data_IF_739869609010
#
_entry.id   IF_739869609010
#
_cell.length_a   1.000
_cell.length_b   1.000
_cell.length_c   1.000
_cell.angle_alpha   90.00
_cell.angle_beta   90.00
_cell.angle_gamma   90.00
#
_symmetry.space_group_name_H-M   'P 1'
#
loop_
_entity.id
_entity.type
_entity.pdbx_description
1 polymer ?
#
# COMPACT_ATOMS: atom_id res chain seq x y z
N UNK A 1 6.79 -13.72 -5.15
CA UNK A 1 6.70 -14.86 -3.68
C UNK A 1 7.72 -14.14 -2.88
N UNK A 2 8.88 -14.06 -3.27
CA UNK A 2 9.87 -13.46 -1.81
C UNK A 2 9.15 -12.78 -0.64
N UNK A 3 8.34 -11.05 -1.33
CA UNK A 3 7.75 -10.34 -0.21
C UNK A 3 6.50 -10.88 0.07
N UNK A 4 5.53 -11.43 -0.39
CA UNK A 4 4.38 -11.92 0.07
C UNK A 4 4.75 -13.50 1.21
N UNK A 5 6.26 -13.67 1.28
CA UNK A 5 6.36 -15.14 1.48
C UNK A 5 6.69 -13.78 3.38
N UNK A 6 7.81 -13.21 3.33
CA UNK A 6 8.19 -12.16 4.24
C UNK A 6 7.21 -11.48 5.33
N UNK A 7 5.97 -10.98 4.36
CA UNK A 7 4.96 -10.35 4.90
C UNK A 7 4.13 -11.31 6.56
N UNK A 8 4.00 -12.50 5.75
CA UNK A 8 3.28 -13.70 6.17
C UNK A 8 3.64 -14.39 7.56
N UNK A 9 5.37 -14.29 7.13
CA UNK A 9 5.90 -14.76 8.42
C UNK A 9 6.06 -13.67 9.44
N UNK A 10 5.76 -12.31 9.15
CA UNK A 10 5.53 -11.00 9.81
C UNK A 10 3.93 -11.17 10.26
N UNK A 11 3.18 -11.96 9.83
CA UNK A 11 1.52 -12.47 10.83
C UNK A 11 0.83 -11.63 9.51
N UNK A 12 1.21 -11.09 8.55
CA UNK A 12 0.34 -10.48 7.71
C UNK A 12 -0.65 -11.77 7.12
N UNK A 13 -1.87 -11.49 7.16
CA UNK A 13 -2.56 -12.49 6.15
C UNK A 13 -2.98 -12.05 4.87
N UNK A 14 -1.50 -12.53 4.01
CA UNK A 14 -1.59 -11.86 2.48
C UNK A 14 -2.02 -12.97 1.92
N UNK A 15 -3.07 -12.11 0.60
CA UNK A 15 -3.67 -13.05 -0.43
C UNK A 15 -2.70 -13.13 -1.52
N UNK A 16 -2.62 -13.73 -2.58
CA UNK A 16 -1.72 -14.11 -3.75
C UNK A 16 -2.44 -14.93 -4.20
N UNK A 17 -2.68 -14.41 -5.44
CA UNK A 17 -3.65 -15.41 -6.49
C UNK A 17 -2.63 -16.69 -6.93
N UNK A 18 -1.23 -16.39 -6.50
CA UNK A 18 -0.47 -17.83 -7.01
C UNK A 18 -1.02 -18.90 -5.54
N UNK A 19 -1.63 -18.32 -5.22
CA UNK A 19 -1.54 -19.34 -3.71
C UNK A 19 -3.32 -19.97 -3.74
N UNK A 20 -3.78 -19.14 -4.45
CA UNK A 20 -5.22 -19.38 -5.16
C UNK A 20 -5.16 -21.00 -5.26
N UNK A 21 -6.45 -21.80 -4.98
CA UNK A 21 -6.90 -22.98 -4.90
C UNK A 21 -6.35 -23.58 -6.39
N UNK A 22 -5.91 -24.78 -6.27
CA UNK A 22 -5.57 -26.12 -7.82
C UNK A 22 -6.73 -26.22 -8.28
N UNK A 23 -7.03 -25.36 -8.95
CA UNK A 23 -8.11 -25.41 -9.99
C UNK A 23 -8.25 -24.15 -11.10
N UNK A 24 -9.00 -24.06 -12.67
CA UNK A 24 -9.16 -23.36 -13.19
C UNK A 24 -9.99 -22.18 -12.55
N UNK A 25 -9.13 -20.94 -12.41
CA UNK A 25 -9.54 -19.60 -11.37
C UNK A 25 -9.92 -18.81 -12.60
N UNK A 26 -10.86 -18.21 -12.37
CA UNK A 26 -11.86 -16.98 -12.83
C UNK A 26 -10.72 -16.18 -12.32
N UNK A 27 -9.89 -15.32 -12.83
CA UNK A 27 -9.61 -14.12 -12.45
C UNK A 27 -10.61 -12.91 -12.03
N UNK A 28 -10.96 -12.71 -13.09
CA UNK A 28 -12.05 -11.49 -12.92
C UNK A 28 -12.63 -11.19 -11.20
N UNK A 29 -13.49 -12.77 -11.25
CA UNK A 29 -14.28 -13.34 -10.25
C UNK A 29 -13.58 -13.17 -8.87
N UNK A 30 -12.19 -13.66 -9.06
CA UNK A 30 -11.27 -13.66 -8.11
C UNK A 30 -11.00 -12.16 -7.25
N UNK A 31 -10.48 -11.28 -8.44
CA UNK A 31 -10.28 -9.54 -8.06
C UNK A 31 -11.41 -9.21 -7.49
N UNK A 32 -12.13 -9.35 -8.37
CA UNK A 32 -13.89 -8.57 -7.47
C UNK A 32 -13.77 -9.26 -5.66
N UNK A 33 -13.78 -10.56 -5.79
CA UNK A 33 -14.17 -10.77 -3.97
C UNK A 33 -13.35 -10.46 -3.17
N UNK A 34 -11.60 -10.30 -4.06
CA UNK A 34 -10.65 -10.27 -2.65
C UNK A 34 -10.24 -8.77 -2.61
N UNK A 35 -10.15 -8.06 -3.79
CA UNK A 35 -9.90 -6.87 -3.62
C UNK A 35 -10.79 -5.69 -2.88
N UNK A 36 -12.02 -5.93 -2.97
CA UNK A 36 -12.83 -4.91 -2.20
C UNK A 36 -12.79 -5.28 -0.65
N UNK A 37 -12.50 -6.80 -0.55
CA UNK A 37 -12.41 -7.23 1.18
C UNK A 37 -11.08 -7.10 2.03
N UNK A 38 -10.36 -6.72 0.81
CA UNK A 38 -8.81 -6.54 1.65
C UNK A 38 -8.63 -4.99 2.37
N UNK A 39 -8.14 -5.28 3.59
CA UNK A 39 -7.36 -4.16 4.09
C UNK A 39 -6.84 -3.08 3.65
N UNK A 40 -5.61 -3.49 2.87
CA UNK A 40 -4.71 -3.07 2.08
C UNK A 40 -4.09 -3.67 0.68
N UNK A 41 -4.43 -3.21 -0.51
CA UNK A 41 -3.70 -3.88 -1.75
C UNK A 41 -2.16 -2.54 -1.82
N UNK A 42 -1.34 -3.99 -2.09
CA UNK A 42 -0.26 -3.75 -2.76
C UNK A 42 -0.05 -3.90 -4.13
N UNK A 43 0.56 -2.78 -4.90
CA UNK A 43 0.36 -2.52 -6.14
C UNK A 43 2.18 -2.73 -6.39
N UNK A 44 2.44 -4.07 -6.94
CA UNK A 44 3.91 -4.28 -7.08
C UNK A 44 4.27 -3.47 -8.24
N UNK A 45 5.09 -1.86 -7.92
CA UNK A 45 5.40 -1.27 -9.30
C UNK A 45 6.00 -2.10 -10.30
N UNK A 46 6.19 -2.50 -11.47
CA UNK A 46 7.06 -3.04 -12.67
C UNK A 46 6.94 -1.89 -13.90
N UNK A 47 8.15 -2.43 -14.60
CA UNK A 47 7.67 -1.74 -16.45
C UNK A 47 6.44 -2.33 -16.81
N UNK A 48 6.14 -3.61 -16.48
CA UNK A 48 5.22 -4.28 -17.32
C UNK A 48 3.74 -4.26 -16.58
N UNK A 49 3.56 -4.14 -15.22
CA UNK A 49 2.40 -4.04 -14.75
C UNK A 49 1.89 -2.21 -15.14
N UNK A 50 2.77 -1.26 -15.36
CA UNK A 50 2.65 -0.13 -15.91
C UNK A 50 2.14 -0.02 -17.45
N UNK A 51 3.10 -0.61 -18.64
CA UNK A 51 2.75 -0.93 -19.39
C UNK A 51 0.80 -1.44 -19.80
N UNK A 52 0.51 -2.80 -19.07
CA UNK A 52 -0.71 -3.44 -19.25
C UNK A 52 -1.51 -2.42 -18.25
N UNK A 53 -1.71 -2.02 -17.47
CA UNK A 53 -2.08 -0.63 -16.48
C UNK A 53 -2.28 0.91 -17.49
N UNK A 54 -1.62 1.15 -18.41
CA UNK A 54 -1.83 2.37 -19.38
C UNK A 54 -2.79 1.75 -20.97
N UNK A 55 -3.05 0.75 -20.52
CA UNK A 55 -4.20 0.37 -21.99
C UNK A 55 -3.32 0.45 -22.94
N UNK A 56 -1.93 0.29 -23.11
CA UNK A 56 -1.38 -0.39 -24.46
C UNK A 56 -0.80 -0.95 -25.34
N UNK A 57 -1.70 -2.10 -24.58
CA UNK A 57 -1.06 -3.38 -25.46
C UNK A 57 -2.10 -3.95 -25.84
N UNK A 58 -2.49 -3.83 -27.58
CA UNK A 58 -3.51 -4.66 -28.39
C UNK A 58 -3.65 -6.64 -28.00
N UNK A 59 -2.85 -6.79 -27.44
CA UNK A 59 -2.88 -8.60 -27.50
C UNK A 59 -3.34 -8.96 -26.08
N UNK A 60 -3.98 -10.04 -26.53
CA UNK A 60 -4.88 -11.01 -25.12
C UNK A 60 -4.11 -11.11 -24.01
N UNK A 61 -2.67 -11.21 -24.00
CA UNK A 61 -1.98 -11.30 -23.21
C UNK A 61 -1.93 -10.41 -22.21
N UNK A 62 -2.49 -10.35 -21.18
CA UNK A 62 -2.64 -9.11 -19.81
C UNK A 62 -3.91 -8.80 -19.68
N UNK A 63 -5.03 -9.08 -20.10
CA UNK A 63 -6.02 -8.47 -19.72
C UNK A 63 -6.70 -9.11 -18.08
N UNK A 64 -5.65 -9.78 -17.08
CA UNK A 64 -5.95 -9.68 -15.62
C UNK A 64 -5.37 -8.60 -15.11
N UNK A 65 -4.40 -8.19 -15.58
CA UNK A 65 -3.73 -6.98 -14.77
C UNK A 65 -4.50 -5.87 -15.51
N UNK A 66 -5.06 -5.54 -16.48
CA UNK A 66 -5.94 -4.67 -17.23
C UNK A 66 -7.21 -4.41 -16.17
N UNK A 67 -7.91 -5.48 -16.17
CA UNK A 67 -8.93 -5.77 -15.00
C UNK A 67 -8.35 -5.41 -13.72
N UNK A 68 -7.62 -5.75 -12.91
CA UNK A 68 -7.02 -5.07 -12.00
C UNK A 68 -7.00 -3.62 -12.09
N UNK A 69 -6.39 -3.09 -12.25
CA UNK A 69 -5.89 -1.78 -12.97
C UNK A 69 -7.40 -0.78 -12.96
N UNK A 70 -8.33 -1.64 -14.14
CA UNK A 70 -9.70 -0.53 -13.62
C UNK A 70 -10.16 -0.69 -12.51
N UNK A 71 -10.10 -1.69 -12.10
CA UNK A 71 -11.50 -2.09 -10.96
C UNK A 71 -10.07 -1.07 -10.10
N UNK A 72 -8.82 -0.77 -10.02
CA UNK A 72 -8.35 -0.21 -8.57
C UNK A 72 -8.83 1.61 -9.08
N UNK A 73 -8.77 2.02 -10.42
CA UNK A 73 -9.18 3.47 -10.56
C UNK A 73 -10.78 3.51 -10.40
N UNK A 74 -11.52 2.79 -10.25
CA UNK A 74 -12.96 2.77 -9.88
C UNK A 74 -13.21 2.87 -8.23
N UNK A 75 -12.30 1.80 -7.65
CA UNK A 75 -12.10 2.54 -6.35
C UNK A 75 -12.06 3.70 -5.68
N UNK A 76 -11.04 3.90 -6.19
CA UNK A 76 -9.85 5.87 -6.20
C UNK A 76 -11.25 6.66 -6.76
N UNK A 77 -11.65 6.49 -7.85
CA UNK A 77 -12.86 7.46 -8.23
C UNK A 77 -14.39 7.20 -7.57
N UNK A 78 -14.45 6.11 -7.01
CA UNK A 78 -16.11 6.11 -6.61
C UNK A 78 -15.71 6.34 -5.10
N UNK A 79 -14.83 6.21 -4.24
CA UNK A 79 -14.30 6.76 -2.92
C UNK A 79 -12.92 6.50 -2.59
N UNK A 80 -12.65 7.92 -3.24
CA UNK A 80 -11.17 7.99 -2.85
C UNK A 80 -10.47 8.22 -1.51
N UNK A 81 -11.58 8.70 -0.58
CA UNK A 81 -10.71 9.27 0.82
C UNK A 81 -10.64 7.74 1.54
N UNK A 82 -11.40 6.96 1.06
CA UNK A 82 -11.10 5.24 1.48
C UNK A 82 -9.72 4.36 1.26
N UNK A 83 -10.14 4.46 -0.30
CA UNK A 83 -9.13 3.54 -0.58
C UNK A 83 -7.58 4.69 -0.61
N UNK A 84 -7.55 5.50 -1.03
CA UNK A 84 -6.53 6.22 -1.19
C UNK A 84 -5.12 6.09 0.00
N UNK A 85 -5.71 5.52 0.90
CA UNK A 85 -5.02 5.19 2.37
C UNK A 85 -4.47 3.80 2.00
N UNK A 86 -5.22 2.87 1.50
CA UNK A 86 -5.22 1.38 1.69
C UNK A 86 -4.70 0.83 0.40
N UNK A 87 -4.43 1.38 -0.34
CA UNK A 87 -3.27 1.37 -2.20
C UNK A 87 -2.02 1.55 -1.75
N UNK A 88 -1.35 0.76 -1.81
CA UNK A 88 -0.19 1.14 -1.27
C UNK A 88 1.42 0.45 -2.45
N UNK A 89 1.64 1.89 -3.13
CA UNK A 89 2.38 1.78 -4.15
C UNK A 89 3.97 0.91 -3.49
N UNK A 90 4.31 -0.28 -3.73
CA UNK A 90 5.53 -0.93 -3.60
C UNK A 90 6.31 -0.79 -4.82
N UNK A 91 8.07 -0.16 -4.28
CA UNK A 91 9.15 -0.38 -5.33
C UNK A 91 9.97 -1.67 -4.59
N UNK A 92 9.99 -2.84 -5.38
CA UNK A 92 10.80 -3.70 -5.37
C UNK A 92 12.41 -3.06 -5.46
N UNK A 93 13.45 -3.64 -4.90
CA UNK A 93 14.43 -3.83 -5.18
C UNK A 93 15.03 -3.59 -6.78
N UNK A 94 15.43 -2.64 -7.47
CA UNK A 94 15.81 -2.31 -8.42
C UNK A 94 14.92 -1.83 -9.73
N UNK A 95 14.22 -1.67 -8.96
CA UNK A 95 12.43 -0.89 -9.65
C UNK A 95 12.27 0.66 -9.25
N UNK A 96 11.85 1.67 -10.62
CA UNK A 96 11.85 3.07 -9.81
C UNK A 96 10.42 3.41 -9.63
N UNK A 97 10.69 5.02 -9.83
CA UNK A 97 9.33 5.68 -9.30
C UNK A 97 8.31 6.04 -10.81
N UNK A 98 8.96 6.03 -11.72
CA UNK A 98 8.50 6.17 -12.71
C UNK A 98 8.25 4.66 -13.06
N UNK A 99 7.95 3.42 -12.92
CA UNK A 99 7.22 2.01 -13.29
C UNK A 99 5.93 2.40 -12.26
N UNK A 100 5.49 3.30 -11.54
CA UNK A 100 4.45 3.16 -10.60
C UNK A 100 3.31 4.25 -11.83
N UNK A 101 1.97 3.41 -12.03
CA UNK A 101 1.10 3.82 -12.75
C UNK A 101 0.86 5.43 -12.74
N UNK A 102 0.66 5.81 -13.11
CA UNK A 102 -0.07 7.56 -13.19
C UNK A 102 -1.46 7.78 -12.29
N UNK A 103 -2.46 6.96 -12.26
CA UNK A 103 -3.36 6.83 -11.51
C UNK A 103 -3.10 6.35 -10.09
N UNK A 104 -1.92 6.03 -9.67
CA UNK A 104 -1.58 6.04 -8.33
C UNK A 104 -0.60 7.33 -7.87
N UNK A 105 -0.19 7.60 -8.83
CA UNK A 105 0.96 9.20 -8.51
C UNK A 105 0.35 10.44 -8.37
N UNK A 106 -0.79 10.75 -9.11
CA UNK A 106 -1.18 12.43 -8.06
C UNK A 106 -1.16 12.75 -7.04
N UNK A 107 -1.34 12.35 -6.19
CA UNK A 107 -1.57 12.38 -4.80
C UNK A 107 -0.61 11.39 -3.76
N UNK A 108 -0.40 10.67 -3.95
CA UNK A 108 0.67 9.35 -3.29
C UNK A 108 2.52 9.79 -3.42
N UNK A 109 2.76 11.09 -2.66
CA UNK A 109 3.93 11.23 -2.34
C UNK A 109 4.55 9.86 -1.55
N UNK A 110 3.72 8.96 -1.12
CA UNK A 110 4.24 7.94 -0.45
C UNK A 110 3.99 7.06 -1.18
N UNK A 111 5.30 6.03 -1.18
CA UNK A 111 5.44 5.33 -1.62
C UNK A 111 6.67 4.19 -1.10
N UNK A 112 6.41 2.81 -1.05
CA UNK A 112 6.88 1.54 0.14
C UNK A 112 8.44 1.15 -0.76
N UNK A 113 9.44 2.07 -0.74
CA UNK A 113 10.73 1.11 -1.17
C UNK A 113 10.90 -0.01 -0.65
N UNK A 114 10.82 -1.68 -0.98
CA UNK A 114 11.35 -2.04 0.25
C UNK A 114 12.90 -3.41 -0.52
N UNK A 115 13.44 -3.57 0.59
CA UNK A 115 14.41 -4.91 0.55
C UNK A 115 14.55 -5.66 1.11
N UNK A 116 15.10 -6.76 1.02
CA UNK A 116 15.48 -8.10 1.93
C UNK A 116 16.25 -8.32 2.96
N UNK A 117 17.12 -6.61 3.08
CA UNK A 117 18.06 -7.08 4.27
C UNK A 117 17.03 -7.00 5.76
N UNK A 118 17.89 -6.47 6.68
CA UNK A 118 17.14 -6.39 8.09
C UNK A 118 16.88 -5.04 7.95
N UNK A 119 15.40 -5.02 8.40
CA UNK A 119 14.59 -3.65 8.57
C UNK A 119 13.85 -2.90 7.02
N UNK A 120 14.32 -3.93 6.48
CA UNK A 120 14.04 -3.13 4.75
C UNK A 120 12.59 -2.87 4.47
N UNK A 121 11.45 -3.92 5.09
CA UNK A 121 10.28 -3.63 4.63
C UNK A 121 9.33 -3.06 6.19
N UNK A 122 9.97 -2.29 7.20
CA UNK A 122 9.36 -1.89 8.07
C UNK A 122 8.31 -1.01 8.23
N UNK A 123 8.91 0.05 7.09
CA UNK A 123 7.61 1.01 6.63
C UNK A 123 6.52 0.09 6.34
N UNK A 124 6.60 -0.40 5.44
CA UNK A 124 5.23 -1.34 4.64
C UNK A 124 4.59 -1.63 6.10
N UNK A 125 5.33 -2.62 6.55
CA UNK A 125 4.81 -2.95 8.26
C UNK A 125 4.07 -2.30 9.08
N UNK A 126 4.74 -1.17 8.97
CA UNK A 126 4.15 0.02 10.53
C UNK A 126 2.79 0.44 9.53
N UNK A 127 2.71 0.50 8.34
CA UNK A 127 1.46 1.49 7.82
C UNK A 127 0.29 -0.18 7.81
N UNK A 128 0.77 -1.11 7.36
CA UNK A 128 -0.19 -2.20 7.65
C UNK A 128 -0.73 -2.68 8.68
N UNK A 129 -0.07 -2.74 9.82
CA UNK A 129 -0.24 -2.66 10.99
C UNK A 129 -0.89 -1.71 11.84
N UNK A 130 -0.77 -0.61 11.37
CA UNK A 130 -1.05 0.88 12.14
C UNK A 130 -0.19 1.37 13.02
N UNK A 131 0.99 0.74 12.59
CA UNK A 131 2.41 1.66 13.92
C UNK A 131 2.61 2.81 13.50
N UNK A 132 2.33 3.52 14.26
CA UNK A 132 3.08 5.33 13.75
C UNK A 132 4.65 5.28 13.76
N UNK A 133 5.06 5.48 12.72
CA UNK A 133 6.32 6.44 12.26
C UNK A 133 7.17 6.88 13.75
N UNK A 134 6.41 7.77 14.26
CA UNK A 134 7.08 8.27 15.41
C UNK A 134 5.31 8.51 16.55
N UNK A 135 6.15 7.92 17.60
CA UNK A 135 5.23 8.34 19.00
C UNK A 135 5.57 9.92 19.24
N UNK A 136 4.40 10.79 19.50
CA UNK A 136 4.84 12.39 19.83
C UNK A 136 4.99 12.34 21.14
N UNK A 137 5.92 12.48 21.87
CA UNK A 137 5.97 12.79 23.93
C UNK A 137 4.11 13.26 23.68
N UNK A 138 4.22 13.00 25.14
CA UNK A 138 2.91 13.34 25.88
C UNK A 138 2.35 14.73 26.21
N UNK A 139 1.79 15.29 25.72
CA UNK A 139 1.14 16.67 25.83
C UNK A 139 1.85 17.06 27.48
N UNK A 140 2.59 17.80 27.68
CA UNK A 140 2.83 18.70 29.10
C UNK A 140 1.99 20.00 29.56
N UNK A 141 1.71 20.08 30.29
CA UNK A 141 0.88 21.28 30.89
C UNK A 141 0.90 22.11 30.14
N UNK A 142 -0.49 22.93 29.53
CA UNK A 142 -0.32 24.15 28.85
C UNK A 142 0.29 24.93 29.34
N UNK A 143 1.05 25.98 28.76
CA UNK A 143 1.69 27.15 28.24
C UNK A 143 0.81 28.09 29.39
N UNK A 144 0.99 28.80 30.38
CA UNK A 144 0.30 29.70 30.98
C UNK A 144 1.42 30.56 31.73
N UNK A 145 1.69 32.42 30.85
CA UNK A 145 2.13 33.24 31.25
C UNK A 145 2.32 33.39 33.19
N UNK A 146 1.24 32.55 33.54
CA UNK A 146 1.38 33.31 34.93
C UNK A 146 1.72 31.71 36.30
N UNK A 147 2.23 30.43 35.19
CA UNK A 147 3.10 29.21 36.22
C UNK A 147 4.49 30.04 36.72
N UNK A 148 5.20 30.89 36.41
CA UNK A 148 6.31 31.55 37.21
C UNK A 148 5.95 32.13 38.40
N UNK A 149 4.54 32.89 38.76
CA UNK A 149 4.19 33.42 39.88
C UNK A 149 4.03 32.34 41.01
N UNK A 150 3.83 31.13 40.82
CA UNK A 150 3.24 30.11 41.79
C UNK A 150 4.32 29.82 42.13
N UNK A 151 5.51 29.69 41.81
CA UNK A 151 6.77 29.24 42.45
C UNK A 151 7.51 30.60 43.77
N UNK A 152 7.22 31.58 43.71
CA UNK A 152 7.92 32.75 44.54
C UNK A 152 6.49 33.61 45.77
N UNK A 153 5.92 32.16 46.23
CA UNK A 153 5.20 32.35 46.93
C UNK A 153 5.73 31.75 48.72
N UNK A 154 6.55 32.21 49.45
CA UNK A 154 7.11 31.73 50.82
C UNK A 154 6.04 30.65 51.43
#
# INVERSE_FOLDING_TARGET
MRLAGHLRRSGIDVRLDQWADRGRIDWSLWVDRNLPAADYVLVIASLEYLRRASEELTDDEGCGSQYEAAMLRDLLTGRRAHWHSRILPVLLPGHGIDEIPRFLQPHAATRYPVSFKPGGTDELLRVITGHPRMVPPPLGRPWSPYAQCERLRP
#
